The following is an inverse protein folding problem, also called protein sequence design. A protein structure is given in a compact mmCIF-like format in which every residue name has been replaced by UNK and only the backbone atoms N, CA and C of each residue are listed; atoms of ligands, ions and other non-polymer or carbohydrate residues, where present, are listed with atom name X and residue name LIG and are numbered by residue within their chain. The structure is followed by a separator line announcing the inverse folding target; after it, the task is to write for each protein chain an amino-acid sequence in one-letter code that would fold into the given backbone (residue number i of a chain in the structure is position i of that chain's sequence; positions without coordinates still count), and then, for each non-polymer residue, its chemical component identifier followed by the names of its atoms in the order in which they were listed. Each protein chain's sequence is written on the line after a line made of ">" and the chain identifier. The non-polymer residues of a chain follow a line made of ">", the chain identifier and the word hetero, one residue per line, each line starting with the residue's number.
data_IF_711485317567
#
_entry.id   IF_711485317567
#
_cell.length_a   1.000
_cell.length_b   1.000
_cell.length_c   1.000
_cell.angle_alpha   90.00
_cell.angle_beta   90.00
_cell.angle_gamma   90.00
#
_symmetry.space_group_name_H-M   'P 1'
#
loop_
_entity.id
_entity.type
_entity.pdbx_description
1 polymer ?
#
# COMPACT_ATOMS: atom_id res chain seq x y z
N UNK A 1 13.66 -53.06 -28.79
CA UNK A 1 14.20 -51.76 -29.56
C UNK A 1 12.80 -50.49 -29.64
N UNK A 2 11.07 -50.87 -29.12
CA UNK A 2 10.66 -49.87 -29.28
C UNK A 2 10.44 -49.32 -28.00
N UNK A 3 10.66 -49.73 -26.62
CA UNK A 3 10.46 -49.49 -25.47
C UNK A 3 11.02 -48.05 -25.21
N UNK A 4 12.88 -47.89 -25.97
CA UNK A 4 14.06 -47.34 -26.39
C UNK A 4 13.28 -45.89 -27.13
N UNK A 5 12.85 -46.28 -27.70
CA UNK A 5 11.84 -44.98 -28.85
C UNK A 5 10.73 -44.21 -28.15
N UNK A 6 9.74 -44.92 -27.14
CA UNK A 6 8.77 -44.37 -26.53
C UNK A 6 9.48 -43.40 -25.29
N UNK A 7 10.69 -44.06 -24.83
CA UNK A 7 11.44 -42.86 -23.83
C UNK A 7 11.85 -41.68 -24.05
N UNK A 8 12.72 -41.70 -25.59
CA UNK A 8 13.15 -40.97 -26.05
C UNK A 8 12.08 -39.39 -26.37
N UNK A 9 11.05 -40.03 -27.38
CA UNK A 9 9.82 -39.35 -27.76
C UNK A 9 9.83 -38.55 -26.26
N UNK A 10 9.10 -39.10 -25.31
CA UNK A 10 8.57 -38.78 -23.99
C UNK A 10 9.07 -37.90 -23.46
N UNK A 11 10.71 -38.06 -23.17
CA UNK A 11 11.51 -36.84 -22.91
C UNK A 11 11.82 -35.44 -23.70
N UNK A 12 11.50 -35.62 -24.94
CA UNK A 12 11.90 -34.75 -26.35
C UNK A 12 10.18 -34.18 -25.83
N UNK A 13 9.37 -34.82 -25.58
CA UNK A 13 7.44 -33.85 -25.04
C UNK A 13 8.33 -33.09 -23.70
N UNK A 14 9.11 -34.02 -22.85
CA UNK A 14 8.86 -33.03 -21.80
C UNK A 14 9.91 -31.84 -21.80
N UNK A 15 10.94 -32.21 -22.64
CA UNK A 15 11.69 -30.80 -22.56
C UNK A 15 10.78 -29.88 -23.53
N UNK A 16 10.39 -30.31 -24.74
CA UNK A 16 9.63 -28.91 -25.60
C UNK A 16 8.58 -28.27 -24.63
N UNK A 17 7.64 -29.43 -23.69
CA UNK A 17 6.79 -28.41 -23.08
C UNK A 17 7.11 -27.74 -21.68
N UNK A 18 8.43 -28.24 -20.85
CA UNK A 18 9.01 -27.03 -20.50
C UNK A 18 9.89 -25.51 -21.06
N UNK A 19 10.06 -26.18 -22.25
CA UNK A 19 10.71 -24.62 -22.89
C UNK A 19 9.47 -23.62 -23.14
N UNK A 20 8.69 -24.13 -23.69
CA UNK A 20 7.30 -23.70 -24.11
C UNK A 20 6.59 -22.88 -23.02
N UNK A 21 6.47 -23.84 -21.56
CA UNK A 21 6.37 -22.89 -20.24
C UNK A 21 7.03 -21.85 -19.59
N UNK A 22 8.44 -22.03 -19.98
CA UNK A 22 9.32 -21.27 -19.61
C UNK A 22 9.27 -19.66 -20.55
N UNK A 23 9.07 -19.92 -21.76
CA UNK A 23 8.96 -18.55 -22.65
C UNK A 23 7.39 -18.08 -22.65
N UNK A 24 6.62 -18.75 -22.07
CA UNK A 24 5.27 -18.21 -21.14
C UNK A 24 5.34 -17.51 -20.06
N UNK A 25 6.83 -17.48 -19.16
CA UNK A 25 7.02 -17.38 -18.05
C UNK A 25 6.33 -17.93 -16.73
N UNK A 26 6.21 -18.84 -17.30
CA UNK A 26 4.96 -19.81 -16.05
C UNK A 26 6.15 -20.57 -15.32
N UNK A 27 7.13 -21.01 -15.79
CA UNK A 27 8.60 -21.67 -14.99
C UNK A 27 9.36 -20.72 -14.21
N UNK A 28 9.72 -20.80 -13.67
CA UNK A 28 10.70 -19.98 -12.75
C UNK A 28 11.79 -20.06 -13.34
N UNK A 29 12.75 -18.53 -14.18
CA UNK A 29 13.83 -18.92 -14.77
C UNK A 29 14.69 -20.19 -14.79
N UNK A 30 15.35 -20.73 -13.92
CA UNK A 30 15.85 -21.79 -13.18
C UNK A 30 15.26 -22.19 -11.85
N UNK A 31 14.71 -22.91 -11.48
CA UNK A 31 14.52 -23.15 -10.16
C UNK A 31 15.62 -23.73 -9.02
N UNK A 32 16.50 -24.50 -9.89
CA UNK A 32 17.98 -24.68 -9.03
C UNK A 32 18.49 -23.72 -8.72
N UNK A 33 18.81 -22.64 -9.56
CA UNK A 33 20.01 -21.41 -9.25
C UNK A 33 19.68 -20.65 -8.65
N UNK A 34 21.31 -20.45 -7.28
CA UNK A 34 21.11 -20.18 -6.07
C UNK A 34 20.98 -18.92 -6.35
N UNK A 35 20.40 -17.77 -5.26
CA UNK A 35 20.81 -16.66 -4.90
C UNK A 35 22.42 -15.96 -4.61
N UNK A 36 22.31 -14.81 -5.07
CA UNK A 36 23.03 -14.11 -5.27
C UNK A 36 23.39 -13.30 -4.35
N UNK A 37 22.80 -13.11 -3.22
CA UNK A 37 22.54 -12.58 -1.77
C UNK A 37 23.23 -13.29 -0.99
N UNK A 38 24.05 -12.53 -0.21
CA UNK A 38 24.65 -13.62 1.28
C UNK A 38 23.76 -14.17 1.88
N UNK A 39 24.36 -15.14 2.58
CA UNK A 39 23.56 -15.46 3.40
C UNK A 39 23.35 -15.07 4.69
N UNK A 40 23.53 -14.07 5.18
CA UNK A 40 23.59 -13.76 6.86
C UNK A 40 23.36 -12.14 6.14
N UNK A 41 22.63 -11.31 6.62
CA UNK A 41 22.37 -10.09 6.75
C UNK A 41 23.79 -9.37 6.90
N UNK A 42 24.03 -8.73 5.84
CA UNK A 42 25.45 -7.58 5.77
C UNK A 42 25.01 -6.15 6.72
N UNK A 43 26.27 -6.14 7.33
CA UNK A 43 26.15 -4.30 8.12
C UNK A 43 25.98 -3.49 7.37
N UNK A 44 24.95 -2.38 7.80
CA UNK A 44 24.35 -1.74 6.80
C UNK A 44 23.18 -2.20 5.84
N UNK A 45 22.77 -2.60 5.96
CA UNK A 45 21.85 -3.35 4.62
C UNK A 45 20.57 -1.87 4.93
N UNK A 46 19.81 -1.25 3.88
CA UNK A 46 19.28 -0.49 3.62
C UNK A 46 18.08 -1.44 2.88
N UNK A 47 16.92 -1.13 3.60
CA UNK A 47 15.28 -1.89 2.43
C UNK A 47 14.19 -0.44 2.32
N UNK A 48 14.18 0.20 0.85
CA UNK A 48 13.07 0.56 0.54
C UNK A 48 12.09 -0.03 0.02
N UNK A 49 10.82 0.16 0.22
CA UNK A 49 9.69 -0.19 -0.41
C UNK A 49 8.74 1.25 -1.04
N UNK A 50 8.61 1.13 -2.58
CA UNK A 50 7.80 2.19 -2.73
C UNK A 50 6.52 1.91 -3.10
N UNK A 51 5.24 3.06 -2.91
CA UNK A 51 4.13 2.36 -3.80
C UNK A 51 3.10 3.29 -4.10
N UNK A 52 3.04 3.44 -5.29
CA UNK A 52 2.62 4.57 -6.02
C UNK A 52 1.30 4.94 -6.81
N UNK A 53 0.51 5.59 -6.18
CA UNK A 53 -0.83 5.84 -7.13
C UNK A 53 -1.42 5.97 -8.43
N UNK A 54 0.18 6.03 -9.30
CA UNK A 54 -0.28 5.87 -10.83
C UNK A 54 -0.21 7.68 -11.03
N UNK A 55 -0.97 8.10 -12.10
CA UNK A 55 -1.34 9.54 -11.74
C UNK A 55 -1.66 10.08 -10.90
N UNK A 56 -2.73 9.26 -9.84
CA UNK A 56 -2.74 10.43 -8.58
C UNK A 56 -1.27 10.93 -7.60
N UNK A 57 -1.35 11.76 -6.83
CA UNK A 57 -0.23 12.17 -6.43
C UNK A 57 -0.44 11.52 -4.61
N UNK A 58 -0.47 9.96 -5.03
CA UNK A 58 -0.58 9.70 -3.83
C UNK A 58 0.70 8.58 -3.56
N UNK A 59 1.35 8.10 -2.39
CA UNK A 59 2.42 7.19 -2.63
C UNK A 59 2.35 7.00 -0.83
N UNK A 60 3.14 5.69 -0.65
CA UNK A 60 3.46 4.89 0.55
C UNK A 60 5.00 4.78 0.36
N UNK A 61 5.46 5.13 1.27
CA UNK A 61 6.89 4.46 1.59
C UNK A 61 7.53 3.78 2.52
N UNK A 62 8.72 3.19 2.95
CA UNK A 62 9.09 2.38 3.89
C UNK A 62 10.51 2.23 3.44
N UNK A 63 11.22 3.19 4.75
CA UNK A 63 12.87 2.64 4.52
C UNK A 63 13.08 2.42 6.23
N UNK A 64 14.08 0.70 5.71
CA UNK A 64 14.11 0.21 6.95
C UNK A 64 15.57 0.26 6.75
N UNK A 65 16.74 0.71 7.85
CA UNK A 65 18.19 0.57 8.35
C UNK A 65 18.32 -0.07 9.93
N UNK A 66 19.23 -0.35 9.79
CA UNK A 66 19.95 -0.58 11.59
C UNK A 66 19.79 0.82 12.52
N UNK A 67 19.79 2.15 11.68
CA UNK A 67 19.76 2.92 12.57
C UNK A 67 18.43 3.80 12.61
N UNK A 68 17.52 4.10 11.53
CA UNK A 68 16.26 4.11 11.30
C UNK A 68 15.38 3.50 10.30
N UNK A 69 13.98 3.51 11.20
CA UNK A 69 12.99 2.81 10.01
C UNK A 69 11.74 4.20 10.54
N UNK A 70 11.33 3.84 9.19
CA UNK A 70 9.92 4.99 8.97
C UNK A 70 9.09 4.38 8.00
N UNK A 71 7.49 4.62 8.18
CA UNK A 71 6.81 4.48 7.17
C UNK A 71 6.24 6.12 6.71
N UNK A 72 6.53 6.34 5.24
CA UNK A 72 6.14 7.44 4.47
C UNK A 72 4.75 7.76 3.72
N UNK A 73 3.61 8.59 4.21
CA UNK A 73 2.68 8.22 3.55
C UNK A 73 2.45 9.94 2.75
N UNK A 74 2.70 9.99 1.49
CA UNK A 74 2.14 11.37 0.83
C UNK A 74 0.63 11.00 0.08
N UNK A 75 0.09 12.19 0.09
CA UNK A 75 -0.79 12.90 -0.77
C UNK A 75 -1.37 14.39 -1.00
N UNK A 76 -1.09 14.83 -2.06
CA UNK A 76 -2.22 15.81 -2.17
C UNK A 76 -1.10 16.95 -1.88
N UNK A 77 0.05 17.03 -1.89
CA UNK A 77 1.21 18.21 -1.08
C UNK A 77 1.66 17.97 0.42
N UNK A 78 0.55 16.52 0.89
CA UNK A 78 1.24 16.57 2.36
C UNK A 78 1.68 15.31 2.81
N UNK A 79 2.93 15.26 3.52
CA UNK A 79 3.58 14.43 4.10
C UNK A 79 3.75 13.98 5.40
N UNK A 80 3.50 12.65 5.61
CA UNK A 80 3.91 12.03 7.16
C UNK A 80 4.90 11.07 6.86
N UNK A 81 5.41 10.96 8.14
CA UNK A 81 6.54 10.19 8.65
C UNK A 81 6.28 9.56 9.77
N UNK A 82 6.00 8.22 10.07
CA UNK A 82 5.83 7.40 11.44
C UNK A 82 7.04 6.33 11.12
N UNK A 83 8.13 6.91 12.61
CA UNK A 83 9.06 6.55 12.51
C UNK A 83 8.66 5.29 13.88
N UNK A 84 9.73 3.97 13.97
CA UNK A 84 9.75 2.87 14.34
C UNK A 84 10.73 2.43 14.43
N UNK A 85 11.34 1.46 15.31
CA UNK A 85 12.20 0.75 15.24
C UNK A 85 12.03 -0.94 15.41
N UNK A 86 13.17 -1.97 14.38
CA UNK A 86 12.92 -3.37 14.36
C UNK A 86 14.30 -3.63 15.30
N UNK A 87 14.11 -4.75 16.17
CA UNK A 87 15.11 -5.31 16.44
C UNK A 87 15.80 -5.89 15.42
N UNK A 88 17.28 -6.65 15.99
CA UNK A 88 18.27 -7.26 14.75
C UNK A 88 17.33 -8.48 14.68
N UNK A 89 17.07 -9.03 15.33
CA UNK A 89 16.19 -10.03 15.26
C UNK A 89 15.21 -9.88 13.91
N UNK A 90 14.73 -9.20 14.36
CA UNK A 90 13.00 -8.50 13.03
C UNK A 90 13.95 -8.33 12.07
N UNK A 91 15.65 -7.42 11.62
CA UNK A 91 16.45 -7.18 11.02
C UNK A 91 16.66 -8.67 9.58
N UNK A 92 17.29 -9.57 10.82
CA UNK A 92 17.74 -10.55 10.27
C UNK A 92 17.08 -11.36 9.43
N UNK A 93 15.55 -11.67 9.69
CA UNK A 93 14.29 -12.45 9.79
C UNK A 93 13.39 -11.66 8.47
N UNK A 94 13.46 -10.32 8.51
CA UNK A 94 13.14 -9.19 7.03
C UNK A 94 14.14 -10.02 5.94
N UNK A 95 15.84 -9.83 6.30
CA UNK A 95 16.66 -10.04 5.00
C UNK A 95 16.54 -11.52 5.01
N UNK A 96 16.06 -12.48 5.55
CA UNK A 96 16.11 -13.95 5.16
C UNK A 96 14.88 -13.90 4.05
N UNK A 97 14.58 -13.46 4.13
CA UNK A 97 13.17 -13.48 3.40
C UNK A 97 13.44 -12.73 1.85
N UNK A 98 14.25 -11.70 1.99
CA UNK A 98 14.62 -11.74 0.65
C UNK A 98 15.88 -12.61 -0.13
N UNK A 99 16.15 -13.74 0.91
CA UNK A 99 17.65 -15.06 0.49
C UNK A 99 16.50 -16.07 0.25
N UNK A 100 15.68 -16.56 0.77
CA UNK A 100 14.59 -17.07 0.52
C UNK A 100 13.54 -17.04 -0.73
N UNK A 101 13.31 -15.82 -0.90
CA UNK A 101 12.34 -15.36 -2.06
C UNK A 101 13.77 -15.30 -3.37
N UNK A 102 14.51 -15.38 -3.30
CA UNK A 102 15.71 -14.91 -4.42
C UNK A 102 15.54 -13.98 -5.30
N UNK A 103 15.38 -12.63 -4.09
CA UNK A 103 14.91 -11.24 -4.82
C UNK A 103 16.01 -11.39 -5.72
N UNK A 104 16.94 -11.17 -6.01
CA UNK A 104 18.13 -10.67 -7.01
C UNK A 104 17.87 -11.39 -8.26
N UNK A 105 16.43 -12.12 -8.02
CA UNK A 105 16.58 -13.53 -9.72
C UNK A 105 15.13 -12.87 -10.06
N UNK A 106 14.53 -12.17 -9.30
CA UNK A 106 13.28 -11.95 -9.42
C UNK A 106 13.02 -11.18 -11.00
N UNK A 107 12.47 -11.45 -12.36
CA UNK A 107 12.24 -10.67 -13.18
C UNK A 107 11.15 -9.81 -13.52
N UNK A 108 11.02 -9.52 -14.53
CA UNK A 108 10.26 -8.24 -14.56
C UNK A 108 10.00 -8.56 -16.63
N UNK A 109 9.66 -7.99 -16.87
CA UNK A 109 9.11 -7.54 -18.26
C UNK A 109 8.12 -6.14 -18.11
N UNK A 110 8.41 -5.85 -20.05
CA UNK A 110 7.72 -4.88 -20.05
C UNK A 110 6.55 -4.55 -20.48
N UNK A 111 5.79 -4.03 -20.29
CA UNK A 111 4.20 -3.90 -21.33
C UNK A 111 3.79 -2.50 -21.31
N UNK A 112 3.60 -2.13 -22.25
CA UNK A 112 2.77 -0.82 -22.45
C UNK A 112 1.61 -0.63 -21.82
N UNK A 113 1.45 0.19 -20.80
CA UNK A 113 0.47 0.45 -19.99
C UNK A 113 0.34 2.15 -19.48
N UNK A 114 -0.42 2.70 -20.14
CA UNK A 114 -0.34 4.53 -19.84
C UNK A 114 -0.28 5.17 -18.22
N UNK A 115 -1.78 4.16 -17.20
CA UNK A 115 -1.65 4.88 -15.96
C UNK A 115 -1.46 3.57 -14.85
N UNK A 116 -0.54 2.74 -14.23
CA UNK A 116 -0.65 2.43 -13.62
C UNK A 116 0.40 2.54 -12.01
N UNK A 117 -0.46 2.76 -10.98
CA UNK A 117 0.61 2.29 -10.15
C UNK A 117 1.13 1.69 -8.84
N UNK A 118 1.48 0.79 -8.25
CA UNK A 118 2.53 -0.29 -7.72
C UNK A 118 3.57 0.21 -7.17
N UNK A 119 4.12 -1.08 -6.68
CA UNK A 119 4.83 -1.35 -5.74
C UNK A 119 6.75 -1.56 -5.97
N UNK A 120 7.71 -0.77 -5.68
CA UNK A 120 9.13 -0.59 -6.12
C UNK A 120 9.82 -1.50 -4.55
N UNK A 121 10.69 -2.43 -5.02
CA UNK A 121 11.46 -2.50 -3.82
C UNK A 121 12.92 -2.65 -4.10
N UNK A 122 13.87 -1.98 -3.26
CA UNK A 122 15.77 -2.00 -3.16
C UNK A 122 15.76 -2.29 -1.76
N UNK A 123 16.66 -3.43 -2.26
CA UNK A 123 17.30 -3.73 -1.15
C UNK A 123 19.14 -3.27 -1.35
N UNK A 124 19.33 -2.58 -0.87
CA UNK A 124 20.87 -1.91 -0.80
C UNK A 124 22.08 -3.02 0.43
N UNK A 125 22.94 -3.33 -0.13
CA UNK A 125 23.78 -4.38 0.55
C UNK A 125 25.52 -3.88 -0.21
N UNK A 126 26.26 -3.57 0.78
CA UNK A 126 28.12 -4.03 0.26
C UNK A 126 28.12 -2.91 -1.09
N UNK A 127 27.18 -1.60 -0.64
CA UNK A 127 27.45 -0.45 -2.20
C UNK A 127 26.38 -1.01 -3.40
N UNK A 128 25.89 -2.40 -3.16
CA UNK A 128 25.19 -2.98 -4.11
C UNK A 128 23.74 -2.70 -3.91
N UNK A 129 22.84 -2.00 -5.27
CA UNK A 129 21.79 -1.78 -5.10
C UNK A 129 20.78 -3.14 -5.76
N UNK A 130 19.99 -3.67 -5.39
CA UNK A 130 19.04 -4.98 -6.05
C UNK A 130 17.62 -4.09 -5.61
N UNK A 131 17.21 -3.90 -7.31
CA UNK A 131 16.14 -3.20 -7.28
C UNK A 131 14.90 -4.09 -8.18
N UNK A 132 13.56 -4.42 -8.01
CA UNK A 132 12.75 -5.04 -8.78
C UNK A 132 11.20 -3.79 -8.40
N UNK A 133 10.62 -3.52 -10.07
CA UNK A 133 10.23 -3.28 -10.37
C UNK A 133 8.34 -3.88 -10.36
N UNK A 134 7.50 -3.05 -10.04
CA UNK A 134 6.26 -3.62 -10.11
C UNK A 134 5.29 -2.65 -10.07
N UNK A 135 5.16 -1.85 -11.06
CA UNK A 135 4.82 -0.07 -11.33
C UNK A 135 5.00 0.10 -13.01
N UNK A 136 4.09 0.90 -13.51
CA UNK A 136 3.90 1.88 -14.15
C UNK A 136 3.99 0.63 -15.71
N UNK A 137 4.59 0.32 -16.97
CA UNK A 137 5.22 0.02 -17.56
C UNK A 137 5.87 -1.57 -17.48
N UNK A 138 6.33 -1.74 -15.94
CA UNK A 138 7.03 -2.74 -15.87
C UNK A 138 6.15 -3.67 -14.59
N UNK A 139 6.33 -4.95 -15.01
CA UNK A 139 5.29 -6.51 -14.58
C UNK A 139 5.91 -7.30 -14.07
N UNK A 140 5.91 -8.07 -12.73
CA UNK A 140 6.73 -9.47 -12.48
C UNK A 140 6.13 -10.46 -13.25
N UNK A 141 7.47 -11.27 -13.72
CA UNK A 141 7.01 -12.34 -14.75
C UNK A 141 6.03 -13.11 -13.81
N UNK A 142 5.27 -13.95 -14.22
CA UNK A 142 4.71 -14.78 -13.72
C UNK A 142 5.02 -16.02 -12.87
N UNK A 143 6.10 -16.80 -13.23
CA UNK A 143 7.31 -17.25 -12.28
C UNK A 143 7.90 -16.59 -11.19
N UNK A 144 7.90 -15.24 -11.08
CA UNK A 144 8.73 -14.33 -9.83
C UNK A 144 7.44 -13.87 -9.24
N UNK A 145 6.08 -13.57 -8.95
CA UNK A 145 5.10 -12.83 -8.37
C UNK A 145 5.02 -13.63 -7.67
N UNK A 146 4.67 -14.90 -6.92
CA UNK A 146 4.78 -15.65 -5.42
C UNK A 146 5.73 -14.89 -4.79
N UNK A 147 7.39 -14.82 -5.55
CA UNK A 147 8.60 -14.63 -4.73
C UNK A 147 8.94 -12.64 -4.09
N UNK A 148 7.88 -12.28 -5.47
CA UNK A 148 7.85 -10.83 -5.15
C UNK A 148 6.77 -10.41 -4.18
N UNK A 149 5.87 -11.12 -4.10
CA UNK A 149 4.36 -10.98 -3.72
C UNK A 149 4.96 -11.49 -1.74
N UNK A 150 5.87 -12.34 -1.56
CA UNK A 150 6.22 -12.59 -0.15
C UNK A 150 7.21 -11.61 0.60
N UNK A 151 7.87 -11.34 -0.41
CA UNK A 151 8.87 -10.03 -0.07
C UNK A 151 8.11 -8.72 0.55
N UNK A 152 6.56 -8.38 -0.49
CA UNK A 152 6.12 -7.47 -0.17
C UNK A 152 5.42 -7.40 0.99
N UNK A 153 4.96 -8.81 1.09
CA UNK A 153 4.38 -9.56 2.12
C UNK A 153 4.27 -8.89 3.28
N UNK A 154 5.79 -9.58 3.81
CA UNK A 154 6.91 -9.32 5.19
C UNK A 154 7.28 -8.38 5.46
N UNK A 155 7.55 -7.16 4.23
CA UNK A 155 7.60 -6.06 4.85
C UNK A 155 6.22 -5.12 4.89
N UNK A 156 4.96 -5.30 5.12
CA UNK A 156 3.53 -4.81 5.25
C UNK A 156 3.92 -5.35 6.27
N UNK A 157 4.25 -6.48 6.65
CA UNK A 157 3.48 -7.13 7.83
C UNK A 157 4.32 -6.73 9.21
N UNK A 158 5.76 -6.44 8.80
CA UNK A 158 6.50 -6.23 9.63
C UNK A 158 6.03 -4.70 9.85
N UNK A 159 5.86 -3.77 9.36
CA UNK A 159 5.88 -2.21 9.29
C UNK A 159 4.47 -2.82 10.46
N UNK A 160 3.19 -2.57 9.30
CA UNK A 160 2.01 -3.14 10.39
C UNK A 160 1.93 -3.35 11.74
N UNK A 161 2.63 -4.45 12.22
CA UNK A 161 2.72 -4.57 13.89
C UNK A 161 3.68 -3.64 14.21
N UNK A 162 4.34 -2.48 13.63
CA UNK A 162 5.06 -1.19 14.33
C UNK A 162 3.88 -0.31 14.45
N UNK A 163 3.19 -0.22 13.62
CA UNK A 163 2.61 1.46 13.67
C UNK A 163 1.38 1.03 14.26
N UNK A 164 0.65 -0.20 14.14
CA UNK A 164 -0.38 -0.38 14.59
C UNK A 164 -0.79 0.32 16.14
N UNK A 165 -0.01 -0.12 16.86
CA UNK A 165 -0.01 0.26 18.32
C UNK A 165 -0.01 1.82 18.60
N UNK A 166 0.62 2.12 17.28
CA UNK A 166 0.97 3.95 17.36
C UNK A 166 -0.60 4.95 17.00
N UNK A 167 -1.04 3.65 16.57
CA UNK A 167 -2.62 4.36 15.95
C UNK A 167 -3.81 4.81 17.38
N UNK A 168 -4.39 5.90 17.46
CA UNK A 168 -5.36 6.68 17.81
C UNK A 168 -6.33 6.66 17.47
N UNK A 169 -7.23 6.28 18.58
CA UNK A 169 -8.58 6.76 18.08
C UNK A 169 -9.09 7.88 17.70
N UNK A 170 -9.93 8.43 16.74
CA UNK A 170 -10.55 9.73 16.55
C UNK A 170 -11.66 9.54 16.11
N UNK A 171 -12.75 10.42 16.30
CA UNK A 171 -14.09 10.74 16.64
C UNK A 171 -15.15 11.69 15.43
N UNK A 172 -15.39 11.31 14.60
CA UNK A 172 -15.97 12.09 13.30
C UNK A 172 -17.50 12.20 14.16
N UNK A 173 -17.95 13.48 14.50
CA UNK A 173 -19.31 13.84 15.16
C UNK A 173 -20.15 14.49 13.68
N UNK A 174 -21.33 14.08 13.34
CA UNK A 174 -21.77 14.19 12.50
C UNK A 174 -23.04 15.10 13.24
N UNK A 175 -23.20 16.45 12.84
CA UNK A 175 -24.44 17.01 13.34
C UNK A 175 -26.24 16.42 12.75
N UNK A 176 -26.93 16.46 13.41
CA UNK A 176 -28.14 15.84 12.81
C UNK A 176 -28.57 16.75 11.56
N UNK A 177 -28.43 17.88 11.39
CA UNK A 177 -29.12 18.43 10.36
C UNK A 177 -28.23 17.92 9.11
N UNK A 178 -26.75 17.45 9.27
CA UNK A 178 -26.09 16.68 7.95
C UNK A 178 -26.10 15.78 8.10
N UNK A 179 -26.94 14.96 8.83
CA UNK A 179 -27.43 13.73 8.74
C UNK A 179 -28.85 13.20 7.83
N UNK A 180 -29.70 14.24 8.77
CA UNK A 180 -30.92 14.84 7.88
C UNK A 180 -31.24 14.86 6.18
N UNK A 181 -29.84 15.56 6.21
CA UNK A 181 -29.66 16.00 4.57
C UNK A 181 -29.14 14.91 3.27
N UNK A 182 -28.26 13.82 4.22
CA UNK A 182 -27.71 12.78 3.48
C UNK A 182 -28.56 11.78 3.01
N UNK A 183 -27.99 11.68 1.75
CA UNK A 183 -28.86 10.30 0.98
C UNK A 183 -27.79 9.36 1.02
N UNK A 184 -26.40 9.52 1.01
CA UNK A 184 -25.19 8.37 0.81
C UNK A 184 -24.22 9.49 0.80
N UNK A 185 -23.15 8.55 1.44
CA UNK A 185 -21.56 9.59 1.94
C UNK A 185 -20.44 8.57 1.74
N UNK A 186 -19.55 9.28 1.40
CA UNK A 186 -18.18 9.11 2.23
C UNK A 186 -17.01 9.92 2.33
N UNK A 187 -16.64 9.18 3.50
CA UNK A 187 -15.48 9.66 4.10
C UNK A 187 -13.92 9.01 3.71
N UNK A 188 -12.93 9.72 3.59
CA UNK A 188 -11.77 9.30 3.11
C UNK A 188 -10.68 10.26 3.50
N UNK A 189 -9.40 9.65 4.28
CA UNK A 189 -8.58 10.45 3.77
C UNK A 189 -7.12 9.29 3.67
N UNK A 190 -6.55 9.51 2.23
CA UNK A 190 -5.53 8.69 1.62
C UNK A 190 -4.41 8.61 2.40
N UNK A 191 -3.57 9.59 3.31
CA UNK A 191 -2.94 9.73 4.06
C UNK A 191 -3.03 8.90 5.23
N UNK A 192 -3.92 8.60 5.32
CA UNK A 192 -4.57 7.55 7.00
C UNK A 192 -4.77 6.01 6.09
N UNK A 193 -4.92 5.90 4.88
CA UNK A 193 -5.75 4.51 4.21
C UNK A 193 -6.99 4.51 4.73
N UNK A 194 -7.89 5.42 4.76
CA UNK A 194 -9.40 5.24 5.15
C UNK A 194 -10.00 5.84 3.98
N UNK A 195 -11.21 4.70 3.98
CA UNK A 195 -12.21 4.96 2.77
C UNK A 195 -13.51 4.10 3.24
N UNK A 196 -14.09 5.05 3.94
CA UNK A 196 -15.91 4.71 4.43
C UNK A 196 -16.83 5.42 3.63
N UNK A 197 -17.33 4.40 2.95
CA UNK A 197 -18.55 4.47 1.92
C UNK A 197 -20.38 4.73 2.54
N UNK A 198 -21.23 5.23 2.61
CA UNK A 198 -22.25 5.34 3.30
C UNK A 198 -23.21 5.36 1.82
N UNK A 199 -24.32 4.21 1.45
CA UNK A 199 -24.92 3.72 0.78
C UNK A 199 -26.42 4.68 0.65
N UNK A 200 -27.07 5.05 -0.43
CA UNK A 200 -28.12 5.38 -0.13
C UNK A 200 -29.31 4.15 0.96
N UNK A 201 -30.48 4.70 2.02
CA UNK A 201 -31.03 4.08 2.49
C UNK A 201 -29.90 3.46 3.97
N UNK A 202 -28.30 3.69 3.79
CA UNK A 202 -27.96 3.33 4.68
C UNK A 202 -28.44 4.01 5.77
N UNK A 203 -28.32 3.54 7.33
CA UNK A 203 -28.35 4.60 8.45
C UNK A 203 -26.92 5.54 8.78
N UNK A 204 -26.47 6.50 8.10
CA UNK A 204 -25.48 6.99 8.48
C UNK A 204 -25.32 7.47 10.53
N UNK A 205 -24.48 6.78 10.80
CA UNK A 205 -24.17 6.96 12.63
C UNK A 205 -23.85 8.71 12.65
N UNK A 206 -24.37 8.86 13.92
CA UNK A 206 -24.05 10.39 14.11
C UNK A 206 -22.54 10.38 15.27
N UNK A 207 -21.80 8.96 15.40
CA UNK A 207 -20.49 9.02 15.79
C UNK A 207 -20.08 7.98 14.96
N UNK A 208 -18.67 8.36 14.26
CA UNK A 208 -17.95 7.50 13.26
C UNK A 208 -16.65 7.71 14.53
N UNK A 209 -16.35 6.33 14.40
CA UNK A 209 -14.57 6.35 15.06
C UNK A 209 -13.63 5.85 14.02
N UNK A 210 -12.46 5.95 14.04
CA UNK A 210 -11.35 6.08 12.87
C UNK A 210 -10.31 6.07 13.44
N UNK A 211 -9.11 5.22 12.97
CA UNK A 211 -8.14 5.39 13.68
C UNK A 211 -6.82 5.92 12.62
N UNK A 212 -6.35 6.99 13.24
CA UNK A 212 -4.90 7.79 12.70
C UNK A 212 -3.49 7.48 13.30
N UNK A 213 -2.81 7.80 13.03
CA UNK A 213 -1.46 8.61 12.98
C UNK A 213 -1.41 9.71 13.74
N UNK A 214 -0.51 10.00 14.60
CA UNK A 214 -0.24 11.95 14.86
C UNK A 214 0.40 12.31 13.79
N UNK A 215 0.20 13.13 13.37
CA UNK A 215 0.36 14.46 11.81
C UNK A 215 -0.84 14.60 10.92
N UNK A 216 -0.30 15.16 10.16
CA UNK A 216 -1.05 15.87 9.08
C UNK A 216 -1.72 14.82 8.04
N UNK A 217 -2.86 15.02 8.12
CA UNK A 217 -3.49 14.03 7.10
C UNK A 217 -4.66 15.32 5.67
N UNK A 218 -4.68 14.39 4.96
CA UNK A 218 -5.68 15.29 4.28
C UNK A 218 -7.01 14.07 4.53
N UNK A 219 -8.04 15.04 4.85
CA UNK A 219 -9.06 14.45 4.72
C UNK A 219 -10.10 15.06 4.19
N UNK A 220 -11.42 14.15 3.33
CA UNK A 220 -12.37 14.19 2.78
C UNK A 220 -14.00 13.75 3.18
N UNK A 221 -14.47 14.45 3.43
CA UNK A 221 -16.33 14.25 3.59
C UNK A 221 -16.88 14.81 2.51
N UNK A 222 -17.77 14.17 2.15
CA UNK A 222 -18.92 14.75 0.88
C UNK A 222 -19.97 13.95 1.07
N UNK A 223 -21.49 14.19 1.57
CA UNK A 223 -22.50 13.89 1.07
C UNK A 223 -23.05 13.98 -0.04
N UNK A 224 -23.81 13.08 -0.79
CA UNK A 224 -25.11 13.13 -1.32
C UNK A 224 -26.27 13.98 -0.62
N UNK A 225 -27.21 14.76 -1.07
CA UNK A 225 -28.10 15.00 -0.69
C UNK A 225 -29.20 15.42 -0.93
N UNK A 226 -30.34 15.06 -0.19
CA UNK A 226 -31.86 15.19 -0.91
C UNK A 226 -32.41 16.40 -1.84
N UNK A 227 -31.93 17.60 -1.37
CA UNK A 227 -32.08 18.69 -2.26
C UNK A 227 -30.84 19.32 -2.55
N UNK A 228 -31.45 20.13 -3.94
CA UNK A 228 -30.44 20.68 -4.98
C UNK A 228 -30.24 21.71 -3.70
N UNK A 229 -28.81 22.11 -3.37
CA UNK A 229 -28.13 23.48 -2.08
C UNK A 229 -28.39 24.17 -3.44
N UNK A 230 -28.54 25.32 -2.43
CA UNK A 230 -28.81 26.89 -2.91
C UNK A 230 -28.07 27.08 -4.31
N UNK A 231 -26.59 26.54 -4.55
CA UNK A 231 -26.26 26.83 -5.42
C UNK A 231 -26.06 25.77 -6.40
N UNK A 232 -27.07 24.98 -6.50
CA UNK A 232 -27.78 23.66 -7.81
C UNK A 232 -26.54 22.27 -7.55
N UNK A 233 -25.84 22.47 -6.50
CA UNK A 233 -25.36 21.25 -6.66
C UNK A 233 -26.08 20.16 -5.21
N UNK A 234 -25.94 19.05 -6.06
CA UNK A 234 -26.30 17.56 -5.11
C UNK A 234 -25.69 17.51 -3.75
N UNK A 235 -24.70 18.09 -3.65
CA UNK A 235 -23.38 17.50 -2.53
C UNK A 235 -23.03 18.47 -1.59
N UNK A 236 -23.09 18.31 -0.70
CA UNK A 236 -22.36 18.60 1.06
C UNK A 236 -21.46 18.24 0.93
N UNK A 237 -20.16 18.63 1.25
CA UNK A 237 -18.91 18.50 1.29
C UNK A 237 -17.72 19.11 1.70
N UNK A 238 -16.19 18.71 2.00
CA UNK A 238 -15.50 19.47 2.26
C UNK A 238 -13.95 17.86 2.20
N UNK A 239 -12.61 18.95 1.95
CA UNK A 239 -11.86 18.33 1.78
C UNK A 239 -10.60 19.67 2.97
N UNK A 240 -9.98 18.83 3.65
CA UNK A 240 -8.68 19.82 4.70
C UNK A 240 -7.96 19.39 4.89
N UNK A 241 -6.91 19.87 5.33
CA UNK A 241 -5.81 19.27 6.52
C UNK A 241 -6.10 19.58 7.97
N UNK A 242 -6.12 18.18 8.11
CA UNK A 242 -6.49 17.30 9.58
C UNK A 242 -5.05 17.05 10.08
N UNK A 243 -4.52 18.59 11.20
CA UNK A 243 -3.49 18.04 12.61
C UNK A 243 -3.61 17.26 13.26
N UNK A 244 -3.30 16.26 12.98
CA UNK A 244 -3.65 15.15 14.36
C UNK A 244 -2.09 15.48 15.94
N UNK A 245 -2.36 15.35 16.71
CA UNK A 245 -1.35 15.47 17.78
C UNK A 245 -1.95 14.46 18.65
N UNK A 246 -1.52 13.92 19.85
CA UNK A 246 -1.85 12.75 21.27
C UNK A 246 -2.89 13.24 21.77
N UNK A 247 -3.10 14.51 21.64
CA UNK A 247 -4.81 15.00 22.68
C UNK A 247 -5.49 15.30 21.54
N UNK A 248 -5.67 15.31 20.20
CA UNK A 248 -6.91 15.56 19.19
C UNK A 248 -7.48 14.18 19.46
N UNK A 249 -8.72 14.27 19.78
CA UNK A 249 -10.01 12.83 20.09
C UNK A 249 -11.24 13.14 19.14
N UNK A 250 -10.96 14.40 18.01
CA UNK A 250 -12.23 13.87 16.70
C UNK A 250 -12.25 15.79 15.68
N UNK A 251 -13.60 15.23 15.31
CA UNK A 251 -13.94 16.63 14.88
C UNK A 251 -15.22 16.42 14.87
N UNK A 252 -15.73 17.85 14.85
CA UNK A 252 -17.40 17.71 14.48
C UNK A 252 -17.63 18.72 13.50
N UNK A 253 -18.85 17.82 12.64
CA UNK A 253 -19.33 17.95 11.16
C UNK A 253 -20.28 18.64 11.28
N UNK A 254 -20.45 20.34 11.04
CA UNK A 254 -21.50 21.09 11.22
C UNK A 254 -21.52 21.53 9.90
N UNK A 255 -23.24 22.44 9.51
CA UNK A 255 -23.30 22.72 8.08
C UNK A 255 -23.17 24.44 8.52
N UNK A 256 -22.75 25.00 7.91
CA UNK A 256 -22.54 26.35 7.98
C UNK A 256 -23.80 26.91 7.03
N UNK A 257 -23.90 28.44 7.02
CA UNK A 257 -25.05 29.26 6.55
C UNK A 257 -25.26 29.11 4.70
N UNK A 258 -23.84 28.52 4.83
CA UNK A 258 -23.58 28.44 2.57
C UNK A 258 -24.08 27.32 2.13
N UNK A 259 -24.57 26.56 3.09
CA UNK A 259 -24.05 25.02 3.12
C UNK A 259 -23.29 24.18 2.49
N UNK A 260 -22.04 24.48 3.16
CA UNK A 260 -20.86 24.38 2.92
C UNK A 260 -20.33 23.53 4.71
N UNK A 261 -19.85 22.05 4.61
CA UNK A 261 -19.00 21.73 6.18
C UNK A 261 -18.42 22.66 6.63
N UNK A 262 -18.29 22.64 7.89
CA UNK A 262 -17.45 23.42 9.13
C UNK A 262 -17.09 22.29 10.04
N UNK A 263 -15.77 22.58 9.72
CA UNK A 263 -15.20 21.54 10.75
C UNK A 263 -14.30 21.73 12.10
N UNK A 264 -14.77 21.83 13.13
CA UNK A 264 -14.54 22.21 14.39
C UNK A 264 -13.69 20.31 15.14
N UNK A 265 -12.78 20.85 16.20
CA UNK A 265 -11.44 20.15 16.80
C UNK A 265 -12.00 20.05 18.11
N UNK A 266 -12.40 18.77 18.72
CA UNK A 266 -12.25 18.78 19.81
C UNK A 266 -10.80 18.01 20.69
N UNK A 267 -10.85 18.21 21.70
CA UNK A 267 -9.55 16.98 22.56
C UNK A 267 -10.23 16.48 23.54
#
# INVERSE_FOLDING_TARGET
>A
MKIHHYAILLFIAAIAVLFYLSQKGILPDNPLAVSKLPKKRPKGMVIEMGNGGGMLPISKGVYISEDSCYQRNWAYRVENKTYFKLSNQELDQLYQTFVDNKFDRIRTLHSQTHDRGGTSVYLRINRKTYQVHNAGSTYIRKGSQSNFGEVVSNIKKIVAAKISPLLQDFSIQLNQEVIDLSLSGHISSPTANISKGFKQGDNIPNNITLKFLPGKHHLRISFTTKDTLTNGKKYLGGAFELNINPSTKGIRVLRDSSSVLKFEYFQ
#
